data_IF_581658870539
#
_entry.id   IF_581658870539
#
_cell.length_a   1.000
_cell.length_b   1.000
_cell.length_c   1.000
_cell.angle_alpha   90.00
_cell.angle_beta   90.00
_cell.angle_gamma   90.00
#
_symmetry.space_group_name_H-M   'P 1'
#
loop_
_entity.id
_entity.type
_entity.pdbx_description
1 polymer ?
#
# COMPACT_ATOMS: atom_id res chain seq x y z
N UNK A 1 -11.44 14.20 7.40
CA UNK A 1 -10.82 13.91 8.60
C UNK A 1 -9.79 12.79 7.70
N UNK A 2 -8.61 13.14 8.64
CA UNK A 2 -7.27 11.85 8.05
C UNK A 2 -7.89 10.85 8.69
N UNK A 3 -7.83 9.09 8.39
CA UNK A 3 -8.51 8.23 8.56
C UNK A 3 -6.84 7.91 9.84
N UNK A 4 -7.02 7.09 10.99
CA UNK A 4 -5.88 6.52 11.62
C UNK A 4 -4.76 6.13 10.90
N UNK A 5 -5.21 5.49 9.95
CA UNK A 5 -4.15 5.14 8.76
C UNK A 5 -3.59 5.65 8.06
N UNK A 6 -4.53 6.87 7.59
CA UNK A 6 -4.17 7.78 7.33
C UNK A 6 -2.46 8.74 7.47
N UNK A 7 -3.04 9.45 8.85
CA UNK A 7 -2.04 10.27 10.10
C UNK A 7 -0.57 9.09 10.09
N UNK A 8 -0.84 7.82 10.22
CA UNK A 8 0.52 6.59 10.49
C UNK A 8 1.23 6.48 9.50
N UNK A 9 0.54 6.57 8.19
CA UNK A 9 1.72 6.46 7.23
C UNK A 9 2.15 7.79 6.85
N UNK A 10 1.75 8.88 7.59
CA UNK A 10 2.50 9.94 7.06
C UNK A 10 3.74 10.36 8.05
N UNK A 11 3.28 9.98 9.26
CA UNK A 11 4.08 9.84 10.42
C UNK A 11 5.38 8.53 10.01
N UNK A 12 5.14 7.65 9.97
CA UNK A 12 5.96 6.90 9.29
C UNK A 12 7.05 7.33 8.39
N UNK A 13 6.42 8.11 6.77
CA UNK A 13 6.68 8.20 5.83
C UNK A 13 8.19 9.41 6.04
N UNK A 14 7.52 10.97 7.07
CA UNK A 14 8.40 11.70 7.21
C UNK A 14 9.51 11.32 8.40
N UNK A 15 9.27 10.07 9.19
CA UNK A 15 10.57 9.66 10.24
C UNK A 15 11.54 9.24 9.48
N UNK A 16 11.23 7.85 8.76
CA UNK A 16 12.16 7.82 7.95
C UNK A 16 12.63 8.31 6.87
N UNK A 17 12.08 9.03 6.21
CA UNK A 17 12.47 9.97 5.25
C UNK A 17 12.57 11.35 5.21
N UNK A 18 12.78 12.34 5.96
CA UNK A 18 12.73 13.53 6.18
C UNK A 18 13.15 14.19 5.07
N UNK A 19 11.91 15.13 4.36
CA UNK A 19 12.01 15.93 3.03
C UNK A 19 13.03 16.89 3.55
N UNK A 20 14.51 16.53 3.32
CA UNK A 20 15.55 17.56 3.81
C UNK A 20 16.75 17.54 2.32
N UNK A 21 18.03 18.37 3.14
CA UNK A 21 18.46 18.53 1.73
C UNK A 21 19.86 17.48 1.37
N UNK A 22 19.92 16.18 2.45
CA UNK A 22 20.46 15.10 2.14
C UNK A 22 19.44 13.69 1.24
N UNK A 23 18.36 14.56 1.30
CA UNK A 23 17.21 13.59 0.28
C UNK A 23 17.22 13.65 -1.02
N UNK A 24 17.97 14.79 -1.71
CA UNK A 24 18.42 15.56 -3.00
C UNK A 24 19.35 14.08 -3.83
N UNK A 25 18.05 13.57 -5.28
CA UNK A 25 18.56 12.97 -5.61
C UNK A 25 18.46 11.27 -5.30
N UNK A 26 17.22 10.75 -4.40
CA UNK A 26 16.46 9.54 -4.24
C UNK A 26 16.34 9.21 -5.75
N UNK A 27 16.18 8.29 -5.76
CA UNK A 27 15.73 6.94 -6.98
C UNK A 27 14.54 6.29 -6.86
N UNK A 28 14.23 5.88 -7.99
CA UNK A 28 12.84 5.52 -7.56
C UNK A 28 12.75 3.56 -6.50
N UNK A 29 14.25 3.12 -6.69
CA UNK A 29 14.29 2.10 -5.61
C UNK A 29 14.69 2.66 -4.41
N UNK A 30 15.03 3.84 -3.71
CA UNK A 30 15.06 4.30 -2.60
C UNK A 30 13.34 4.38 -1.79
N UNK A 31 12.77 5.25 -3.15
CA UNK A 31 11.33 5.08 -2.74
C UNK A 31 10.37 3.66 -2.45
N UNK A 32 10.78 2.78 -3.47
CA UNK A 32 10.38 1.85 -3.59
C UNK A 32 10.51 0.75 -1.81
N UNK A 33 12.28 0.75 -1.74
CA UNK A 33 12.45 0.16 -0.35
C UNK A 33 11.74 1.15 0.76
N UNK A 34 11.82 2.29 0.96
CA UNK A 34 11.11 3.18 2.12
C UNK A 34 9.31 3.00 2.20
N UNK A 35 9.30 2.97 0.91
CA UNK A 35 7.37 2.47 0.79
C UNK A 35 6.96 1.36 1.98
N UNK A 36 7.70 0.43 1.12
CA UNK A 36 8.14 -1.02 1.94
C UNK A 36 8.48 -0.80 3.36
N UNK A 37 9.02 0.07 3.93
CA UNK A 37 9.53 -0.23 5.04
C UNK A 37 8.01 0.62 6.18
N UNK A 38 7.64 1.31 5.61
CA UNK A 38 6.58 2.38 6.05
C UNK A 38 5.58 0.91 6.24
N UNK A 39 5.20 0.43 5.45
CA UNK A 39 3.77 -0.65 4.60
C UNK A 39 4.12 -1.54 6.57
N UNK A 40 5.47 -2.11 6.20
CA UNK A 40 5.84 -2.90 7.30
C UNK A 40 5.09 -2.50 8.94
N UNK A 41 5.98 -1.28 9.20
CA UNK A 41 5.70 -0.54 10.60
C UNK A 41 4.26 -0.59 10.61
N UNK A 42 3.42 -0.01 9.48
CA UNK A 42 2.11 -0.30 10.00
C UNK A 42 1.59 -1.08 9.77
N UNK A 43 1.79 -2.18 9.56
CA UNK A 43 1.20 -4.03 9.64
C UNK A 43 2.12 -4.33 10.83
N UNK A 44 3.01 -3.67 11.33
CA UNK A 44 3.47 -4.29 13.20
C UNK A 44 2.36 -3.39 13.82
N UNK A 45 2.17 -2.20 13.62
CA UNK A 45 1.60 -1.47 14.98
C UNK A 45 -0.20 -2.02 14.61
N UNK A 46 -0.83 -2.44 13.52
CA UNK A 46 -1.80 -3.16 13.58
C UNK A 46 -1.94 -4.48 14.24
N UNK A 47 -0.56 -5.44 14.28
CA UNK A 47 -0.12 -7.18 14.58
C UNK A 47 -0.65 -8.15 13.26
N UNK A 48 -0.55 -7.17 12.35
CA UNK A 48 -0.47 -7.74 11.07
C UNK A 48 0.98 -7.91 10.63
N UNK A 49 1.37 -8.97 9.71
CA UNK A 49 2.53 -9.92 8.92
C UNK A 49 2.66 -9.33 7.47
N UNK A 50 3.51 -8.67 7.23
CA UNK A 50 3.78 -8.00 6.04
C UNK A 50 4.23 -9.40 5.15
N UNK A 51 3.65 -9.61 3.60
CA UNK A 51 4.27 -10.01 3.15
C UNK A 51 4.78 -9.91 1.63
N UNK A 52 5.75 -9.53 1.21
CA UNK A 52 6.08 -8.76 -0.24
C UNK A 52 6.01 -9.69 -0.97
N UNK A 53 5.39 -9.96 -2.09
CA UNK A 53 5.36 -10.99 -2.92
C UNK A 53 6.70 -10.28 -4.23
N UNK A 54 6.55 -11.26 -5.67
CA UNK A 54 6.99 -11.07 -6.25
C UNK A 54 6.39 -11.67 -7.99
N UNK A 55 7.12 -11.94 -8.34
CA UNK A 55 6.53 -12.67 -9.99
C UNK A 55 4.97 -12.26 -11.00
N UNK A 56 5.05 -10.39 -10.74
CA UNK A 56 3.50 -10.47 -11.39
C UNK A 56 2.37 -10.36 -10.32
N UNK A 57 2.74 -11.11 -9.15
CA UNK A 57 1.72 -10.56 -8.34
C UNK A 57 2.01 -8.84 -7.43
N UNK A 58 1.27 -8.59 -6.86
CA UNK A 58 1.08 -7.73 -6.08
C UNK A 58 2.64 -7.23 -4.99
N UNK A 59 2.42 -5.91 -4.40
CA UNK A 59 4.15 -5.62 -4.22
C UNK A 59 4.19 -6.24 -2.57
N UNK A 60 2.51 -6.17 -1.74
CA UNK A 60 2.79 -6.60 -0.59
C UNK A 60 1.14 -6.85 0.31
N UNK A 61 1.03 -7.60 0.72
CA UNK A 61 -0.46 -8.36 1.58
C UNK A 61 -0.06 -7.95 3.21
N UNK A 62 -0.43 -7.60 3.78
CA UNK A 62 -0.88 -7.76 5.01
C UNK A 62 -1.41 -8.99 5.45
N UNK A 63 -1.87 -9.34 6.39
CA UNK A 63 -1.87 -10.95 6.66
C UNK A 63 -2.10 -10.80 8.60
N UNK A 64 -3.38 -11.49 8.68
CA UNK A 64 -4.02 -11.93 10.03
C UNK A 64 -3.48 -13.08 10.17
N UNK A 65 -3.75 -13.84 11.67
CA UNK A 65 -3.50 -15.36 11.60
C UNK A 65 -4.63 -16.55 10.80
N UNK A 66 -5.37 -15.81 10.19
CA UNK A 66 -7.09 -16.20 9.07
C UNK A 66 -6.56 -16.07 7.92
N UNK A 67 -6.21 -14.91 7.53
CA UNK A 67 -6.26 -14.34 6.16
C UNK A 67 -5.64 -13.26 5.70
N UNK A 68 -5.56 -13.18 4.28
CA UNK A 68 -5.20 -11.69 3.86
C UNK A 68 -5.97 -10.85 4.12
N UNK A 69 -5.34 -9.55 4.90
CA UNK A 69 -6.47 -8.72 5.39
C UNK A 69 -6.47 -7.43 4.16
N UNK A 70 -5.48 -6.96 3.99
CA UNK A 70 -4.79 -5.77 3.11
C UNK A 70 -4.16 -6.40 1.55
N UNK A 71 -4.35 -5.78 0.25
CA UNK A 71 -3.63 -6.02 -0.54
C UNK A 71 -2.94 -4.63 -0.96
N UNK A 72 -1.82 -4.20 -1.55
CA UNK A 72 -1.13 -3.24 -1.38
C UNK A 72 -0.62 -3.42 -2.74
N UNK A 73 -0.29 -2.52 -3.60
CA UNK A 73 0.65 -2.04 -4.42
C UNK A 73 1.13 -0.57 -4.63
N UNK A 74 1.97 -0.04 -5.30
CA UNK A 74 2.67 1.09 -5.29
C UNK A 74 3.56 1.29 -6.83
N UNK A 75 3.00 2.38 -7.23
CA UNK A 75 3.75 2.57 -8.47
C UNK A 75 4.51 4.30 -8.80
N UNK A 76 5.76 4.13 -8.96
CA UNK A 76 6.14 5.06 -9.52
C UNK A 76 5.74 6.49 -10.30
N UNK A 77 4.93 5.93 -11.22
CA UNK A 77 5.12 6.38 -12.52
C UNK A 77 3.06 7.08 -12.31
N UNK A 78 3.04 7.14 -11.52
CA UNK A 78 1.36 7.52 -10.99
C UNK A 78 -0.03 6.55 -11.85
N UNK A 79 -1.00 6.80 -11.72
CA UNK A 79 -2.34 5.50 -11.88
C UNK A 79 -2.74 5.15 -12.81
N UNK A 80 -1.69 5.60 -13.87
CA UNK A 80 -1.51 5.04 -15.46
C UNK A 80 -1.42 3.76 -15.84
N UNK A 81 -1.14 2.95 -14.65
CA UNK A 81 -0.66 1.45 -14.47
C UNK A 81 -1.55 0.24 -14.66
N UNK A 82 -0.75 -0.51 -15.07
CA UNK A 82 -1.73 -2.30 -14.55
C UNK A 82 -1.46 -2.37 -13.04
N UNK A 83 -1.15 -1.65 -12.23
CA UNK A 83 -1.17 -2.40 -10.86
C UNK A 83 -2.54 -2.41 -10.37
N UNK A 84 -3.46 -1.65 -10.68
CA UNK A 84 -4.81 -1.41 -9.93
C UNK A 84 -5.37 -2.88 -10.61
N UNK A 85 -5.33 -3.33 -11.82
CA UNK A 85 -5.29 -4.54 -12.44
C UNK A 85 -5.18 -5.45 -11.30
N UNK A 86 -3.84 -5.76 -11.07
CA UNK A 86 -3.34 -6.68 -9.89
C UNK A 86 -4.37 -6.69 -8.57
N UNK A 87 -4.59 -5.79 -8.18
CA UNK A 87 -5.20 -5.25 -6.95
C UNK A 87 -6.49 -5.85 -7.31
N UNK A 88 -7.34 -5.71 -8.19
CA UNK A 88 -8.87 -6.15 -8.73
C UNK A 88 -9.02 -7.58 -8.75
N UNK A 89 -7.26 -8.41 -9.41
CA UNK A 89 -7.55 -9.54 -10.07
C UNK A 89 -7.37 -10.31 -8.16
N UNK A 90 -6.96 -9.75 -7.07
CA UNK A 90 -6.38 -10.06 -5.78
C UNK A 90 -7.54 -10.97 -5.20
N UNK A 91 -6.80 -12.86 -5.38
CA UNK A 91 -7.40 -14.11 -4.45
C UNK A 91 -6.91 -13.87 -3.48
N UNK A 92 -7.81 -13.48 -2.55
CA UNK A 92 -7.66 -13.48 -0.59
C UNK A 92 -7.22 -15.27 -0.60
N UNK A 93 -5.81 -15.12 0.03
CA UNK A 93 -5.36 -16.26 0.96
C UNK A 93 -6.42 -16.13 1.89
N UNK A 94 -6.60 -17.46 2.31
CA UNK A 94 -7.35 -18.10 3.78
C UNK A 94 -6.78 -19.39 4.30
N UNK A 95 -6.58 -19.71 5.49
CA UNK A 95 -6.65 -20.66 6.12
C UNK A 95 -7.50 -21.41 5.92
N UNK A 96 -8.51 -21.13 6.22
CA UNK A 96 -10.11 -22.18 5.96
C UNK A 96 -10.28 -22.01 4.70
N UNK A 97 -10.13 -23.14 3.22
CA UNK A 97 -10.49 -22.98 2.63
C UNK A 97 -12.00 -22.88 2.14
N UNK A 98 -12.82 -23.15 3.17
CA UNK A 98 -14.35 -22.59 3.16
C UNK A 98 -14.87 -21.71 3.60
N UNK A 99 -13.72 -20.78 4.26
CA UNK A 99 -14.13 -19.57 4.49
C UNK A 99 -13.78 -18.52 3.33
N UNK A 100 -14.62 -17.91 2.29
CA UNK A 100 -14.58 -16.43 1.40
C UNK A 100 -14.12 -15.79 1.74
N UNK A 101 -13.21 -16.19 2.34
CA UNK A 101 -12.16 -14.87 3.51
C UNK A 101 -12.27 -13.10 2.47
N UNK A 102 -12.99 -12.49 2.81
CA UNK A 102 -13.20 -10.94 2.27
C UNK A 102 -11.79 -9.78 2.41
N UNK A 103 -11.15 -9.67 1.36
CA UNK A 103 -10.43 -8.27 1.67
C UNK A 103 -11.09 -7.22 2.34
N UNK A 104 -10.50 -6.73 3.32
CA UNK A 104 -11.54 -5.92 3.91
C UNK A 104 -10.64 -4.24 3.02
N UNK A 105 -9.38 -4.32 2.43
CA UNK A 105 -8.89 -3.02 1.91
C UNK A 105 -8.19 -3.61 0.57
N UNK A 106 -8.40 -2.95 -0.38
CA UNK A 106 -7.06 -2.34 -1.31
C UNK A 106 -6.24 -1.07 -1.39
N UNK A 107 -5.11 -1.32 -1.32
CA UNK A 107 -3.98 -0.05 -1.36
C UNK A 107 -3.10 0.30 -2.21
N UNK A 108 -3.95 1.48 -2.83
CA UNK A 108 -2.67 1.87 -4.10
C UNK A 108 -1.87 3.16 -3.37
N UNK A 109 -0.73 3.25 -3.62
CA UNK A 109 0.40 3.99 -3.23
C UNK A 109 0.88 4.61 -4.36
N UNK A 110 1.25 6.17 -4.95
CA UNK A 110 1.53 6.77 -6.15
C UNK A 110 1.87 8.01 -5.76
N UNK A 111 2.69 8.38 -6.67
CA UNK A 111 2.37 9.63 -7.14
C UNK A 111 1.77 10.40 -8.10
N UNK A 112 1.22 11.73 -7.63
CA UNK A 112 0.07 12.44 -8.21
C UNK A 112 0.72 13.55 -8.96
N UNK A 113 1.11 13.36 -10.09
CA UNK A 113 1.76 13.92 -11.36
C UNK A 113 0.12 15.21 -11.26
N UNK A 114 0.47 16.24 -10.98
CA UNK A 114 -1.20 17.47 -11.15
C UNK A 114 -1.53 16.78 -9.80
N UNK A 115 -2.35 18.39 -8.77
CA UNK A 115 -3.29 17.94 -7.50
C UNK A 115 -4.64 17.19 -8.49
N UNK A 116 -4.66 15.82 -8.72
CA UNK A 116 -6.20 15.11 -9.48
C UNK A 116 -6.65 14.67 -7.85
N UNK A 117 -6.31 16.12 -7.14
CA UNK A 117 -7.28 15.33 -5.40
C UNK A 117 -8.92 15.42 -5.84
N UNK A 118 -9.27 15.23 -6.74
CA UNK A 118 -10.67 15.74 -6.91
C UNK A 118 -11.78 14.05 -7.93
N UNK A 119 -10.25 13.19 -8.03
CA UNK A 119 -11.02 12.05 -8.51
C UNK A 119 -11.10 10.94 -7.38
N UNK A 120 -10.32 10.94 -6.40
CA UNK A 120 -10.71 9.82 -5.43
C UNK A 120 -11.90 10.14 -4.58
N UNK A 121 -12.54 11.10 -4.74
CA UNK A 121 -14.08 11.57 -4.10
C UNK A 121 -15.39 11.33 -4.92
N UNK A 122 -15.28 10.72 -6.29
CA UNK A 122 -16.43 10.38 -6.82
C UNK A 122 -16.31 9.14 -7.39
N UNK A 123 -16.46 8.01 -6.35
CA UNK A 123 -17.04 7.13 -6.40
C UNK A 123 -18.09 6.94 -5.55
N UNK A 124 -19.11 7.55 -5.52
CA UNK A 124 -20.28 7.32 -5.15
C UNK A 124 -21.43 8.49 -5.78
N UNK A 125 -22.46 7.28 -6.69
CA UNK A 125 -23.82 7.06 -6.72
C UNK A 125 -23.90 6.11 -7.84
#
# INVERSE_FOLDING_TARGET
MFSPTDFAFQYFWHRDFPMDQKSVGARRSDWTIHTGIVVRNIADLFGFHTRFESGKRKDAVMRNTEQDVIALEWEWEGVWGNEIEKLRKHKVWSYNKNNEGLLEYAVFITYTHTPSVLILRGVRE
#
